data_IF_157167308969
#
_entry.id   IF_157167308969
#
_cell.length_a   1.000
_cell.length_b   1.000
_cell.length_c   1.000
_cell.angle_alpha   90.00
_cell.angle_beta   90.00
_cell.angle_gamma   90.00
#
_symmetry.space_group_name_H-M   'P 1'
#
loop_
_entity.id
_entity.type
_entity.pdbx_description
1 polymer ?
#
# COMPACT_ATOMS: atom_id res chain seq x y z
N UNK A 1 19.14 4.05 -14.80
CA UNK A 1 17.64 3.40 -14.59
C UNK A 1 17.93 1.75 -13.39
N UNK A 2 17.19 1.99 -12.52
CA UNK A 2 17.58 0.96 -11.54
C UNK A 2 16.04 0.25 -10.80
N UNK A 3 16.22 -0.71 -10.33
CA UNK A 3 14.53 -0.99 -10.54
C UNK A 3 14.77 -2.32 -8.85
N UNK A 4 14.47 -2.43 -8.21
CA UNK A 4 13.90 -3.08 -6.85
C UNK A 4 12.72 -3.65 -6.32
N UNK A 5 13.32 -5.11 -6.30
CA UNK A 5 12.08 -5.72 -5.74
C UNK A 5 11.77 -5.85 -4.01
N UNK A 6 10.92 -5.41 -3.23
CA UNK A 6 10.74 -5.70 -2.26
C UNK A 6 9.39 -6.59 -1.57
N UNK A 7 9.05 -7.21 -2.28
CA UNK A 7 7.85 -8.06 -1.99
C UNK A 7 7.19 -8.77 -3.24
N UNK A 8 6.59 -9.71 -3.39
CA UNK A 8 6.00 -10.71 -4.06
C UNK A 8 7.20 -11.21 -5.41
N UNK A 9 8.10 -11.65 -4.13
CA UNK A 9 9.24 -12.20 -5.13
C UNK A 9 9.29 -13.26 -4.50
N UNK A 10 9.23 -14.25 -5.33
CA UNK A 10 8.77 -16.01 -4.96
C UNK A 10 7.79 -16.29 -3.67
N UNK A 11 6.76 -15.41 -3.83
CA UNK A 11 5.67 -15.35 -3.28
C UNK A 11 4.37 -14.24 -3.86
N UNK A 12 3.17 -14.73 -3.81
CA UNK A 12 2.14 -14.16 -4.28
C UNK A 12 1.87 -13.02 -3.98
N UNK A 13 1.86 -12.49 -2.60
CA UNK A 13 1.29 -11.07 -1.68
C UNK A 13 2.37 -10.48 -1.41
N UNK A 14 2.00 -9.17 -1.24
CA UNK A 14 2.81 -7.98 -0.89
C UNK A 14 3.61 -7.26 -1.79
N UNK A 15 2.84 -7.03 -3.14
CA UNK A 15 3.27 -6.43 -3.87
C UNK A 15 3.92 -5.26 -3.82
N UNK A 16 5.33 -5.07 -4.12
CA UNK A 16 5.89 -3.87 -3.24
C UNK A 16 7.35 -3.52 -4.32
N UNK A 17 7.37 -2.73 -4.83
CA UNK A 17 8.60 -2.45 -6.09
C UNK A 17 8.97 -0.78 -6.13
N UNK A 18 10.05 -0.44 -6.13
CA UNK A 18 10.84 0.65 -6.53
C UNK A 18 11.37 0.84 -7.39
N UNK A 19 11.41 1.80 -8.62
CA UNK A 19 12.17 2.59 -9.80
C UNK A 19 13.04 4.04 -9.08
N UNK A 20 13.57 3.52 -9.43
CA UNK A 20 14.87 4.95 -9.35
C UNK A 20 15.12 5.22 -10.59
N UNK A 21 15.15 6.54 -11.36
CA UNK A 21 14.94 7.02 -12.39
C UNK A 21 15.05 8.36 -12.78
N UNK A 22 16.39 8.75 -13.84
CA UNK A 22 15.90 10.47 -13.60
C UNK A 22 16.58 11.28 -12.44
N UNK A 23 17.31 10.38 -11.26
CA UNK A 23 17.28 11.07 -9.52
C UNK A 23 15.59 11.03 -9.02
N UNK A 24 14.66 10.71 -9.20
CA UNK A 24 13.93 10.17 -8.92
C UNK A 24 13.22 8.78 -8.28
N UNK A 25 12.67 8.62 -6.89
CA UNK A 25 12.36 7.49 -7.13
C UNK A 25 10.53 7.14 -6.79
N UNK A 26 10.18 6.41 -7.48
CA UNK A 26 8.65 5.96 -7.57
C UNK A 26 8.14 4.58 -6.94
N UNK A 27 7.10 4.48 -7.04
CA UNK A 27 6.38 3.11 -6.45
C UNK A 27 5.48 2.62 -7.46
N UNK A 28 5.90 1.35 -7.00
CA UNK A 28 4.62 0.61 -7.85
C UNK A 28 3.92 -0.66 -7.28
N UNK A 29 2.99 -0.14 -6.73
CA UNK A 29 1.83 -1.37 -5.56
C UNK A 29 2.99 -1.26 -4.08
N UNK A 30 1.64 -1.00 -2.82
CA UNK A 30 2.04 -1.31 -1.53
C UNK A 30 1.15 -2.15 -0.90
N UNK A 31 1.78 -3.36 -1.09
CA UNK A 31 0.93 -4.60 -0.90
C UNK A 31 0.95 -4.62 0.57
N UNK A 32 0.35 -5.71 1.20
CA UNK A 32 -0.02 -6.02 2.51
C UNK A 32 0.43 -8.05 2.12
N UNK A 33 1.13 -8.33 2.86
CA UNK A 33 1.95 -9.53 2.49
C UNK A 33 0.99 -10.31 3.45
N UNK A 34 0.70 -11.34 3.07
CA UNK A 34 -0.09 -12.33 4.10
C UNK A 34 0.42 -13.69 3.88
N UNK A 35 0.60 -14.32 5.21
CA UNK A 35 0.65 -15.61 5.53
C UNK A 35 0.83 -15.46 6.88
N UNK A 36 1.73 -16.86 7.57
CA UNK A 36 1.46 -16.47 9.34
C UNK A 36 1.78 -15.57 10.05
N UNK A 37 0.63 -15.33 11.04
CA UNK A 37 0.74 -14.15 11.82
C UNK A 37 1.84 -13.09 12.19
N UNK A 38 2.76 -13.81 12.88
CA UNK A 38 3.94 -13.27 13.27
C UNK A 38 4.48 -12.91 12.28
N UNK A 39 4.80 -13.82 11.01
CA UNK A 39 5.52 -13.22 10.23
C UNK A 39 4.89 -11.93 8.74
N UNK A 40 3.63 -12.03 9.00
CA UNK A 40 3.04 -11.17 8.16
C UNK A 40 3.31 -9.57 8.80
N UNK A 41 2.91 -9.51 10.37
CA UNK A 41 3.02 -8.43 11.23
C UNK A 41 4.46 -8.10 11.05
N UNK A 42 5.51 -8.95 11.04
CA UNK A 42 6.81 -8.35 11.13
C UNK A 42 7.20 -7.58 9.94
N UNK A 43 7.05 -8.28 8.57
CA UNK A 43 7.50 -7.98 7.43
C UNK A 43 6.02 -6.38 6.73
N UNK A 44 5.05 -6.16 6.98
CA UNK A 44 4.39 -5.75 6.74
C UNK A 44 4.75 -4.25 7.38
N UNK A 45 5.11 -4.28 8.90
CA UNK A 45 5.21 -3.58 9.66
C UNK A 45 7.15 -2.52 9.17
N UNK A 46 7.93 -3.05 8.38
CA UNK A 46 9.34 -3.12 8.78
C UNK A 46 9.44 -2.51 6.96
N UNK A 47 9.31 -1.22 6.54
CA UNK A 47 10.11 -0.75 5.27
C UNK A 47 11.82 -0.94 4.86
N UNK A 48 11.95 -1.64 3.92
CA UNK A 48 13.44 -2.00 3.70
C UNK A 48 14.19 -0.56 2.63
N UNK A 49 13.20 0.30 3.18
CA UNK A 49 13.14 1.66 2.24
C UNK A 49 13.15 3.01 3.11
N UNK A 50 13.10 3.89 2.97
CA UNK A 50 12.48 4.86 3.37
C UNK A 50 11.73 5.53 3.06
N UNK A 51 10.34 5.57 3.52
CA UNK A 51 9.29 5.97 2.36
C UNK A 51 9.19 7.17 2.14
N UNK A 52 9.99 8.06 2.89
CA UNK A 52 9.68 9.73 2.70
C UNK A 52 10.51 10.45 1.77
N UNK A 53 11.07 8.99 0.57
CA UNK A 53 11.91 9.03 -0.32
C UNK A 53 10.84 9.01 -1.49
N UNK A 54 9.91 8.44 -1.23
CA UNK A 54 9.63 7.78 -2.36
C UNK A 54 8.11 9.07 -2.48
N UNK A 55 8.35 9.30 -4.64
CA UNK A 55 8.02 11.34 -4.64
C UNK A 55 6.17 10.30 -4.90
N UNK A 56 6.18 9.11 -5.69
CA UNK A 56 5.05 8.80 -6.11
C UNK A 56 4.45 7.36 -6.22
N UNK A 57 3.23 7.45 -6.06
CA UNK A 57 2.99 5.33 -6.10
C UNK A 57 1.87 5.55 -6.93
N UNK A 58 2.37 4.07 -8.56
CA UNK A 58 0.93 4.09 -9.00
C UNK A 58 0.94 2.85 -8.50
N UNK A 59 -0.44 2.38 -8.70
CA UNK A 59 -1.28 1.79 -7.66
C UNK A 59 -1.88 0.46 -8.98
N UNK A 60 -1.50 -0.44 -9.16
CA UNK A 60 -1.62 -1.60 -10.21
C UNK A 60 -3.59 -1.78 -10.14
N UNK A 61 -4.09 -2.45 -8.91
CA UNK A 61 -5.67 -2.61 -8.61
C UNK A 61 -5.93 -2.71 -7.18
N UNK A 62 -7.07 -2.79 -6.71
CA UNK A 62 -7.64 -2.14 -5.24
C UNK A 62 -7.61 -3.25 -4.11
N UNK A 63 -6.93 -4.80 -4.73
CA UNK A 63 -6.57 -5.77 -3.95
C UNK A 63 -5.61 -5.87 -2.37
N UNK A 64 -5.80 -6.09 -1.13
CA UNK A 64 -5.12 -5.80 -0.33
C UNK A 64 -3.66 -6.14 -0.46
N UNK A 65 -3.04 -7.19 -1.24
CA UNK A 65 -2.01 -7.62 -1.47
C UNK A 65 -1.39 -6.82 -2.75
N UNK A 66 -1.93 -5.91 -2.89
CA UNK A 66 -1.45 -4.65 -4.07
C UNK A 66 -1.77 -3.57 -3.11
N UNK A 67 -2.70 -3.02 -2.10
CA UNK A 67 -2.76 -1.42 -2.13
C UNK A 67 -2.56 -1.91 -0.32
N UNK A 68 -2.71 -2.45 0.40
CA UNK A 68 -3.16 -2.77 1.67
C UNK A 68 -2.03 -2.52 2.77
N UNK A 69 -1.09 -2.08 2.39
CA UNK A 69 0.19 -1.46 3.22
C UNK A 69 0.51 -0.33 2.76
N UNK A 70 -0.42 0.52 2.02
CA UNK A 70 -0.23 1.85 1.44
C UNK A 70 -0.99 3.49 2.78
N UNK A 71 -1.87 2.56 3.71
CA UNK A 71 -1.16 3.25 5.15
C UNK A 71 -0.39 3.55 5.69
N UNK A 72 0.16 2.13 6.36
CA UNK A 72 1.60 2.43 6.96
C UNK A 72 1.89 3.19 5.96
N UNK A 73 2.17 3.11 4.66
CA UNK A 73 3.13 4.03 4.02
C UNK A 73 2.92 5.07 4.45
N UNK A 74 2.00 5.78 4.13
CA UNK A 74 2.01 7.22 4.76
C UNK A 74 2.64 7.88 5.73
N UNK A 75 1.97 6.71 6.88
CA UNK A 75 2.29 6.59 8.12
C UNK A 75 3.60 6.83 8.55
N UNK A 76 4.53 6.03 7.78
CA UNK A 76 5.87 6.38 7.98
C UNK A 76 6.62 7.18 7.11
N UNK A 77 5.92 8.12 6.21
CA UNK A 77 6.19 9.55 5.90
C UNK A 77 6.34 9.53 4.29
N UNK A 78 5.56 8.87 4.13
CA UNK A 78 5.12 9.56 2.35
C UNK A 78 4.29 10.33 2.32
N UNK A 79 4.26 11.09 1.54
CA UNK A 79 3.38 12.23 0.90
C UNK A 79 3.09 12.58 -0.19
N UNK A 80 3.60 12.00 -1.53
CA UNK A 80 3.45 11.72 -2.52
C UNK A 80 2.06 11.50 -2.88
N UNK A 81 1.48 11.51 -4.49
CA UNK A 81 0.09 11.25 -4.89
C UNK A 81 0.37 9.51 -5.31
N UNK A 82 -0.64 9.15 -5.23
CA UNK A 82 -0.79 7.99 -5.50
C UNK A 82 -2.10 7.80 -6.24
N UNK A 83 -1.83 7.68 -7.87
CA UNK A 83 -2.02 7.39 -9.08
C UNK A 83 -2.73 6.01 -9.08
N UNK A 84 -4.05 5.68 -9.69
CA UNK A 84 -4.83 4.63 -9.65
C UNK A 84 -6.01 4.89 -10.67
N UNK A 85 -6.63 4.61 -11.02
CA UNK A 85 -7.71 4.10 -11.83
C UNK A 85 -9.11 4.81 -11.10
N UNK A 86 -9.86 5.54 -11.36
CA UNK A 86 -11.01 5.65 -10.80
C UNK A 86 -11.83 4.11 -10.01
N UNK A 87 -12.02 3.74 -10.31
CA UNK A 87 -12.55 2.41 -9.71
C UNK A 87 -11.38 1.71 -8.67
N UNK A 88 -10.65 1.95 -9.63
CA UNK A 88 -9.08 1.32 -8.01
C UNK A 88 -9.69 2.53 -6.65
N UNK A 89 -9.54 3.63 -7.25
CA UNK A 89 -9.54 4.34 -5.90
C UNK A 89 -10.84 4.48 -5.53
N UNK A 90 -12.41 4.21 -6.09
CA UNK A 90 -13.16 4.02 -5.16
C UNK A 90 -13.07 2.21 -4.73
N UNK A 91 -12.60 1.56 -5.04
CA UNK A 91 -12.17 0.21 -4.08
C UNK A 91 -11.24 0.24 -2.85
N UNK A 92 -10.44 1.00 -3.16
CA UNK A 92 -9.46 1.48 -2.08
C UNK A 92 -10.18 2.31 -1.19
N UNK A 93 -11.38 2.83 -1.38
CA UNK A 93 -11.78 3.89 -0.07
C UNK A 93 -12.73 2.62 0.84
N UNK A 94 -12.65 1.78 0.52
CA UNK A 94 -13.70 0.71 1.27
C UNK A 94 -13.23 -0.54 1.46
N UNK A 95 -11.89 -0.72 1.24
CA UNK A 95 -11.29 -2.56 1.23
C UNK A 95 -10.09 -1.62 2.62
N UNK A 96 -9.81 -0.48 2.36
CA UNK A 96 -8.26 0.18 3.34
C UNK A 96 -9.10 0.55 4.55
N UNK A 97 -10.43 0.88 4.48
CA UNK A 97 -10.82 1.26 5.73
C UNK A 97 -11.58 -0.02 6.75
N UNK A 98 -11.91 -1.30 5.63
CA UNK A 98 -12.36 -2.50 6.32
C UNK A 98 -11.42 -3.21 6.65
N UNK A 99 -9.97 -3.55 6.41
CA UNK A 99 -8.54 -3.43 6.63
C UNK A 99 -8.02 -2.75 7.54
N UNK A 100 -8.32 -1.95 8.18
CA UNK A 100 -8.01 -0.66 9.36
C UNK A 100 -8.70 -1.66 11.00
N UNK A 101 -10.30 -1.44 10.23
CA UNK A 101 -10.76 -2.09 11.13
C UNK A 101 -10.84 -3.55 11.77
N UNK A 102 -10.81 -4.35 10.72
CA UNK A 102 -10.71 -5.78 11.14
C UNK A 102 -9.10 -5.79 11.66
N UNK A 103 -7.92 -4.68 11.21
CA UNK A 103 -6.53 -5.47 12.01
C UNK A 103 -7.43 -4.79 13.33
N UNK A 104 -7.61 -3.43 13.95
CA UNK A 104 -8.00 -2.94 15.62
C UNK A 104 -8.90 -3.89 16.21
N UNK A 105 -9.98 -4.31 15.29
CA UNK A 105 -10.49 -5.28 16.18
C UNK A 105 -9.37 -6.88 16.56
N UNK A 106 -8.98 -7.13 15.76
CA UNK A 106 -7.23 -8.47 15.68
C UNK A 106 -6.91 -7.70 16.97
N UNK A 107 -6.27 -6.61 17.41
CA UNK A 107 -5.29 -6.40 17.83
C UNK A 107 -6.12 -6.36 19.68
N UNK A 108 -7.52 -5.26 19.28
CA UNK A 108 -8.25 -5.38 20.41
C UNK A 108 -8.15 -6.53 21.18
N UNK A 109 -9.08 -7.90 20.72
CA UNK A 109 -8.87 -9.17 21.57
C UNK A 109 -7.61 -9.83 21.66
N UNK A 110 -6.48 -9.41 20.73
CA UNK A 110 -5.48 -10.14 21.20
C UNK A 110 -4.63 -9.54 22.42
N UNK A 111 -4.90 -8.27 22.69
CA UNK A 111 -4.40 -7.05 23.62
C UNK A 111 -5.24 -7.53 24.79
N UNK A 112 -6.28 -8.09 25.19
CA UNK A 112 -7.21 -7.96 26.10
C UNK A 112 -6.44 -10.05 26.37
N UNK A 113 -6.08 -10.48 25.90
CA UNK A 113 -5.21 -11.86 26.08
C UNK A 113 -3.69 -11.47 26.51
N UNK A 114 -3.06 -10.58 26.29
CA UNK A 114 -1.81 -10.22 26.31
C UNK A 114 -1.64 -9.60 28.02
N UNK A 115 -2.91 -9.04 28.14
CA UNK A 115 -3.21 -8.09 29.56
C UNK A 115 -3.36 -8.92 30.63
N UNK A 116 -4.07 -10.26 30.37
CA UNK A 116 -4.10 -11.37 31.55
C UNK A 116 -2.67 -12.16 31.64
N UNK A 117 -1.50 -11.90 30.43
CA UNK A 117 -0.69 -12.70 30.95
C UNK A 117 0.57 -11.77 31.36
N UNK A 118 0.46 -10.66 31.28
CA UNK A 118 1.02 -9.14 32.00
C UNK A 118 2.25 -8.93 31.02
N UNK A 119 1.77 -9.06 29.66
CA UNK A 119 2.72 -8.46 28.63
C UNK A 119 2.18 -7.32 27.91
N UNK A 120 2.99 -6.81 27.23
CA UNK A 120 2.95 -5.48 26.28
C UNK A 120 1.78 -5.50 24.97
N UNK A 121 1.51 -4.97 25.46
CA UNK A 121 0.09 -4.49 24.12
C UNK A 121 0.74 -4.48 22.75
N UNK A 122 -0.02 -4.70 21.72
CA UNK A 122 0.44 -4.52 20.09
C UNK A 122 -0.59 -3.54 20.11
N UNK A 123 0.19 -2.70 18.62
CA UNK A 123 -0.42 -1.72 17.97
C UNK A 123 -0.67 -2.36 16.73
N UNK A 124 -2.23 -2.52 15.87
CA UNK A 124 -2.38 -2.31 14.61
C UNK A 124 -1.18 -1.73 13.68
N UNK A 125 -0.84 -1.92 12.50
CA UNK A 125 -0.22 -1.46 11.22
C UNK A 125 -0.48 -0.41 10.93
N UNK A 126 -2.06 0.02 10.69
CA UNK A 126 -1.85 1.38 10.69
C UNK A 126 -3.93 0.72 11.49
N UNK A 127 -4.51 2.05 11.90
CA UNK A 127 -5.80 2.37 12.06
C UNK A 127 -6.67 3.16 10.68
N UNK A 128 -7.91 3.11 11.10
CA UNK A 128 -8.92 3.62 10.22
C UNK A 128 -8.89 5.11 9.93
N UNK A 129 -8.16 6.02 10.70
CA UNK A 129 -7.72 7.59 10.55
C UNK A 129 -6.68 7.31 9.97
N UNK A 130 -5.62 6.61 9.95
CA UNK A 130 -4.24 6.52 8.99
C UNK A 130 -5.13 5.86 7.30
N UNK A 131 -6.26 5.20 7.35
CA UNK A 131 -6.54 4.73 5.91
C UNK A 131 -7.43 5.81 5.30
N UNK A 132 -8.14 6.79 6.30
CA UNK A 132 -8.44 7.71 5.70
C UNK A 132 -7.83 9.15 5.07
N UNK A 133 -6.84 9.00 6.15
CA UNK A 133 -5.56 9.82 5.95
C UNK A 133 -4.94 9.48 4.62
N UNK A 134 -4.88 8.53 4.43
CA UNK A 134 -3.39 7.89 2.85
C UNK A 134 -4.96 7.92 1.74
N UNK A 135 -6.12 8.12 1.68
CA UNK A 135 -7.49 8.47 0.82
C UNK A 135 -7.42 9.67 0.36
N UNK A 136 -6.91 10.71 0.62
CA UNK A 136 -6.52 11.81 0.67
C UNK A 136 -5.23 12.29 -0.55
N UNK A 137 -4.12 11.01 -0.54
CA UNK A 137 -3.49 11.40 -1.52
C UNK A 137 -3.44 10.71 -3.00
N UNK A 138 -5.05 10.48 -3.25
CA UNK A 138 -5.07 9.28 -4.35
C UNK A 138 -5.63 10.38 -5.57
N UNK A 139 -5.35 9.80 -6.53
CA UNK A 139 -5.41 10.64 -7.81
C UNK A 139 -5.82 10.06 -8.93
N UNK A 140 -7.33 10.11 -9.23
CA UNK A 140 -8.00 9.07 -10.07
C UNK A 140 -7.30 9.08 -12.08
N UNK A 141 -6.79 8.77 -12.05
CA UNK A 141 -6.70 8.74 -13.82
C UNK A 141 -6.88 7.67 -14.69
N UNK A 142 -8.13 8.14 -15.96
CA UNK A 142 -8.37 7.00 -16.56
C UNK A 142 -7.61 6.70 -17.42
N UNK A 143 -8.26 4.83 -18.16
CA UNK A 143 -7.80 4.31 -19.08
C UNK A 143 -7.06 5.36 -19.83
N UNK A 144 -5.84 4.91 -20.59
CA UNK A 144 -5.51 5.34 -21.88
C UNK A 144 -5.26 7.00 -21.87
N UNK A 145 -4.97 7.76 -20.76
CA UNK A 145 -4.57 9.18 -20.31
C UNK A 145 -3.23 9.50 -20.32
N UNK A 146 -2.54 9.56 -20.41
CA UNK A 146 -0.94 10.09 -20.26
C UNK A 146 -1.29 10.93 -18.72
N UNK A 147 0.08 10.75 -17.64
CA UNK A 147 0.12 11.50 -16.81
C UNK A 147 1.47 11.54 -16.58
N UNK A 148 1.98 12.41 -15.37
CA UNK A 148 3.40 12.87 -15.05
C UNK A 148 3.73 12.10 -13.81
N UNK A 149 4.03 11.07 -13.69
CA UNK A 149 4.57 10.18 -12.29
C UNK A 149 5.29 10.90 -11.40
N UNK A 150 6.57 11.26 -12.27
CA UNK A 150 7.09 12.46 -11.37
C UNK A 150 8.13 12.96 -12.64
N UNK A 151 8.72 14.17 -12.50
CA UNK A 151 9.23 14.95 -13.28
C UNK A 151 10.11 14.16 -14.33
N UNK A 152 10.03 14.03 -15.32
CA UNK A 152 10.45 12.95 -16.85
C UNK A 152 10.17 12.12 -16.66
N UNK A 153 9.02 11.27 -15.93
CA UNK A 153 8.84 10.63 -16.14
C UNK A 153 6.92 10.33 -16.36
N UNK A 154 6.73 9.73 -17.75
CA UNK A 154 4.95 9.69 -18.12
C UNK A 154 4.85 8.06 -17.77
N UNK A 155 3.05 8.13 -17.22
CA UNK A 155 3.12 6.64 -17.41
C UNK A 155 2.04 6.63 -18.08
N UNK A 156 0.49 5.31 -18.43
CA UNK A 156 -0.09 5.44 -18.92
C UNK A 156 -0.66 4.27 -18.42
N UNK A 157 -2.29 4.27 -17.89
CA UNK A 157 -2.84 2.86 -16.85
C UNK A 157 -3.60 2.12 -18.45
N UNK A 158 -3.42 1.52 -18.43
CA UNK A 158 -3.93 0.49 -19.54
C UNK A 158 -4.68 -0.83 -19.24
N UNK A 159 -6.28 -1.46 -19.49
CA UNK A 159 -6.85 -2.32 -18.99
C UNK A 159 -5.99 -3.51 -18.57
N UNK A 160 -5.72 -4.45 -17.47
CA UNK A 160 -5.24 -5.49 -17.22
C UNK A 160 -6.10 -6.65 -17.55
N UNK A 161 -7.72 -6.25 -17.26
CA UNK A 161 -8.54 -7.43 -17.09
C UNK A 161 -8.51 -8.91 -16.14
N UNK A 162 -8.00 -8.25 -14.87
CA UNK A 162 -8.29 -8.56 -13.70
C UNK A 162 -9.68 -8.72 -12.86
N UNK A 163 -9.63 -7.59 -12.48
CA UNK A 163 -10.64 -7.08 -11.62
C UNK A 163 -10.93 -5.59 -11.66
N UNK A 164 -12.08 -5.12 -11.32
CA UNK A 164 -12.94 -3.52 -12.25
C UNK A 164 -11.76 -2.87 -11.42
N UNK A 165 -11.08 -2.14 -12.94
CA UNK A 165 -10.15 -0.54 -12.70
C UNK A 165 -8.18 -1.46 -12.48
N UNK A 166 -8.67 -2.71 -12.84
CA UNK A 166 -6.81 -2.91 -12.81
C UNK A 166 -6.36 -2.57 -13.56
N UNK A 167 -5.03 -2.35 -13.82
CA UNK A 167 -4.09 -1.67 -14.93
C UNK A 167 -2.84 -2.48 -14.68
N UNK A 168 -1.97 -2.61 -15.75
CA UNK A 168 -0.93 -2.36 -16.50
C UNK A 168 -0.12 -1.12 -16.92
#
# INVERSE_FOLDING_TARGET
>A
MKFQIYGAAQTVTGSQHLLMTNGHTVMFDCGMFQGRRQEAFERNRKFKFDPSKVEALALSHAHIDHSGNIPNLVRNGFKGPIYATPATVDLCKILLKDSAYLQQKDIEWVNRIRMRKGEQPFKPLYTTEDAEAAMNLFKPVPYDKSFTLCDGVTATFRDAGHILGSAG
#
